data_IF_618557427824
#
_entry.id   IF_618557427824
#
_cell.length_a   1.000
_cell.length_b   1.000
_cell.length_c   1.000
_cell.angle_alpha   90.00
_cell.angle_beta   90.00
_cell.angle_gamma   90.00
#
_symmetry.space_group_name_H-M   'P 1'
#
loop_
_entity.id
_entity.type
_entity.pdbx_description
1 polymer ?
#
# COMPACT_ATOMS: atom_id res chain seq x y z
N UNK A 1 41.88 23.95 -21.72
CA UNK A 1 40.39 22.29 -22.09
C UNK A 1 40.93 21.24 -20.40
N UNK A 2 42.14 21.68 -19.73
CA UNK A 2 41.77 20.84 -18.89
C UNK A 2 41.38 21.36 -17.52
N UNK A 3 40.95 22.67 -17.30
CA UNK A 3 40.43 23.04 -16.22
C UNK A 3 38.55 22.95 -16.50
N UNK A 4 38.25 22.98 -17.81
CA UNK A 4 36.76 22.90 -18.22
C UNK A 4 36.20 21.44 -18.21
N UNK A 5 37.54 20.52 -18.47
CA UNK A 5 37.17 18.84 -18.29
C UNK A 5 36.92 18.91 -16.61
N UNK A 6 37.85 19.36 -16.00
CA UNK A 6 37.48 19.15 -14.14
C UNK A 6 36.00 19.68 -13.76
N UNK A 7 35.79 21.33 -14.20
CA UNK A 7 34.41 21.42 -14.40
C UNK A 7 33.62 20.30 -14.40
N UNK A 8 33.45 19.96 -15.47
CA UNK A 8 32.32 19.01 -16.23
C UNK A 8 32.60 17.79 -15.43
N UNK A 9 33.50 17.14 -15.14
CA UNK A 9 33.54 15.81 -14.36
C UNK A 9 32.97 15.95 -12.53
N UNK A 10 33.02 17.31 -12.24
CA UNK A 10 33.02 17.99 -11.19
C UNK A 10 31.04 17.80 -10.94
N UNK A 11 30.54 18.47 -12.25
CA UNK A 11 29.50 18.81 -12.43
C UNK A 11 28.75 17.35 -12.52
N UNK A 12 29.13 16.22 -13.43
CA UNK A 12 28.51 14.99 -13.41
C UNK A 12 28.42 14.10 -12.01
N UNK A 13 29.83 14.31 -11.56
CA UNK A 13 29.72 13.42 -10.06
C UNK A 13 28.93 13.89 -9.03
N UNK A 14 28.55 15.67 -9.04
CA UNK A 14 27.65 15.85 -8.68
C UNK A 14 26.28 15.69 -9.06
N UNK A 15 25.57 15.44 -9.87
CA UNK A 15 24.24 14.88 -11.13
C UNK A 15 24.70 13.73 -10.36
N UNK A 16 25.50 12.51 -10.60
CA UNK A 16 25.55 11.05 -10.41
C UNK A 16 25.31 11.10 -8.69
N UNK A 17 25.71 11.64 -7.53
CA UNK A 17 25.19 11.82 -6.45
C UNK A 17 24.22 12.21 -5.95
N UNK A 18 23.14 12.93 -6.75
CA UNK A 18 22.10 13.24 -6.43
C UNK A 18 21.17 12.55 -7.07
N UNK A 19 21.90 11.65 -8.13
CA UNK A 19 20.37 10.94 -8.76
C UNK A 19 20.30 9.57 -7.86
N UNK A 20 21.83 9.26 -7.35
CA UNK A 20 21.68 8.32 -6.53
C UNK A 20 21.13 8.69 -5.24
N UNK A 21 21.01 9.34 -4.77
CA UNK A 21 20.23 10.00 -3.44
C UNK A 21 18.67 9.84 -3.31
N UNK A 22 18.34 10.21 -4.68
CA UNK A 22 16.59 10.07 -4.83
C UNK A 22 16.22 8.73 -5.73
N UNK A 23 17.52 8.17 -6.39
CA UNK A 23 17.15 6.12 -6.07
C UNK A 23 16.72 6.11 -4.49
N UNK A 24 17.83 6.21 -3.65
CA UNK A 24 18.03 5.69 -2.03
C UNK A 24 16.79 6.22 -1.42
N UNK A 25 16.04 7.49 -1.45
CA UNK A 25 15.31 7.88 -1.19
C UNK A 25 14.10 7.49 -1.85
N UNK A 26 13.62 7.14 -2.78
CA UNK A 26 12.43 6.42 -3.44
C UNK A 26 12.84 5.00 -3.37
N UNK A 27 13.98 4.13 -2.90
CA UNK A 27 13.52 2.81 -2.80
C UNK A 27 13.32 2.61 -1.42
N UNK A 28 13.65 3.32 0.06
CA UNK A 28 13.85 3.21 0.83
C UNK A 28 12.43 4.03 2.12
N UNK A 29 12.18 5.11 1.51
CA UNK A 29 11.79 6.40 2.31
C UNK A 29 10.56 6.57 1.62
N UNK A 30 10.24 6.68 0.46
CA UNK A 30 8.93 7.48 0.04
C UNK A 30 8.89 7.21 -1.68
N UNK A 31 7.90 6.49 -1.95
CA UNK A 31 7.41 6.42 -3.26
C UNK A 31 6.06 7.32 -3.94
N UNK A 32 6.61 7.80 -4.92
CA UNK A 32 5.12 8.74 -5.90
C UNK A 32 4.48 7.11 -6.55
N UNK A 33 3.31 6.77 -6.43
CA UNK A 33 3.28 5.80 -7.03
C UNK A 33 1.26 5.81 -7.91
N UNK A 34 0.48 5.72 -8.20
CA UNK A 34 -0.67 5.87 -9.12
C UNK A 34 -1.48 4.81 -8.55
N UNK A 35 -2.81 4.99 -8.12
CA UNK A 35 -3.78 4.55 -8.19
C UNK A 35 -4.25 3.81 -8.93
N UNK A 36 -4.77 2.37 -9.27
CA UNK A 36 -5.51 1.71 -10.04
C UNK A 36 -6.82 0.85 -9.87
N UNK A 37 -7.56 0.97 -10.83
CA UNK A 37 -8.73 0.32 -10.23
C UNK A 37 -9.90 1.39 -9.39
N UNK A 38 -11.51 0.25 -9.26
CA UNK A 38 -12.12 1.09 -8.26
C UNK A 38 -12.08 0.72 -6.79
N UNK A 39 -11.35 -0.33 -6.54
CA UNK A 39 -11.36 -0.78 -4.57
C UNK A 39 -11.15 0.58 -3.81
N UNK A 40 -10.87 1.43 -3.87
CA UNK A 40 -11.02 3.03 -3.00
C UNK A 40 -11.88 3.50 -3.40
N UNK A 41 -12.74 3.27 -4.24
CA UNK A 41 -13.09 4.49 -4.76
C UNK A 41 -14.53 5.34 -3.88
N UNK A 42 -14.30 6.62 -3.71
CA UNK A 42 -15.00 7.08 -2.45
C UNK A 42 -13.90 8.15 -1.85
N UNK A 43 -12.47 7.05 -1.37
CA UNK A 43 -11.86 7.21 -0.61
C UNK A 43 -10.53 8.22 -1.86
N UNK A 44 -10.23 6.87 -2.72
CA UNK A 44 -9.04 7.28 -3.73
C UNK A 44 -9.59 6.49 -5.17
N UNK A 45 -9.49 7.23 -6.02
CA UNK A 45 -10.23 7.44 -7.08
C UNK A 45 -9.15 6.54 -8.14
N UNK A 46 -9.60 6.15 -9.44
CA UNK A 46 -8.61 5.54 -10.49
C UNK A 46 -7.91 6.53 -10.91
N UNK A 47 -6.70 6.78 -11.09
CA UNK A 47 -5.48 7.35 -11.41
C UNK A 47 -4.99 8.73 -10.65
N UNK A 48 -5.26 8.47 -9.05
CA UNK A 48 -5.21 9.60 -8.21
C UNK A 48 -3.58 8.90 -7.80
N UNK A 49 -2.87 10.20 -7.78
CA UNK A 49 -1.24 10.10 -7.89
C UNK A 49 -1.30 10.27 -6.28
N UNK A 50 -0.28 9.49 -5.58
CA UNK A 50 -0.27 9.27 -4.05
C UNK A 50 1.41 9.09 -4.12
N UNK A 51 1.66 9.45 -2.34
CA UNK A 51 3.10 9.35 -2.00
C UNK A 51 2.63 7.86 -1.17
N UNK A 52 3.09 6.81 -1.25
CA UNK A 52 3.30 6.18 -0.13
C UNK A 52 4.83 6.27 0.42
N UNK A 53 4.66 5.46 1.99
CA UNK A 53 5.95 6.02 3.21
C UNK A 53 6.17 4.26 3.26
N UNK A 54 7.36 3.95 2.85
CA UNK A 54 8.35 2.84 3.12
C UNK A 54 8.89 2.86 4.24
N UNK A 55 8.94 3.70 5.37
CA UNK A 55 10.08 3.19 6.61
C UNK A 55 8.76 2.56 7.49
N UNK A 56 8.07 2.70 7.17
CA UNK A 56 7.14 2.02 8.99
C UNK A 56 7.23 0.51 8.52
N UNK A 57 7.06 -0.41 7.87
CA UNK A 57 7.20 -2.02 7.60
C UNK A 57 8.65 -2.45 8.58
N UNK A 58 9.57 -1.30 8.36
CA UNK A 58 11.22 -1.83 8.58
C UNK A 58 11.65 -1.37 10.14
N UNK A 59 10.71 0.01 10.73
CA UNK A 59 11.26 0.82 11.91
C UNK A 59 10.02 0.79 12.75
N UNK A 60 8.82 0.44 12.50
CA UNK A 60 7.78 1.02 13.43
C UNK A 60 6.76 -0.28 12.68
N UNK A 61 6.61 -1.28 13.67
CA UNK A 61 5.54 -2.47 13.45
C UNK A 61 4.18 -2.08 13.74
N UNK A 62 3.79 -1.41 14.61
CA UNK A 62 2.49 -0.69 14.71
C UNK A 62 1.69 -0.45 13.36
N UNK A 63 0.52 -1.68 13.37
CA UNK A 63 -0.39 -0.84 12.54
C UNK A 63 -1.63 -0.68 13.04
N UNK A 64 -2.45 0.38 13.02
CA UNK A 64 -3.60 0.88 13.55
C UNK A 64 -4.61 0.97 12.53
N UNK A 65 -5.83 1.14 13.20
CA UNK A 65 -7.34 0.39 12.55
C UNK A 65 -7.26 1.84 11.69
N UNK A 66 -7.67 2.01 10.25
CA UNK A 66 -7.96 2.94 9.19
C UNK A 66 -7.09 3.35 8.40
N UNK A 67 -5.66 2.70 8.75
CA UNK A 67 -4.26 2.95 7.79
C UNK A 67 -5.17 2.57 6.73
N UNK A 68 -4.71 2.93 5.82
CA UNK A 68 -4.56 2.50 4.08
C UNK A 68 -3.11 1.99 4.01
N UNK A 69 -2.98 1.31 3.20
CA UNK A 69 -1.80 0.53 2.90
C UNK A 69 -1.70 -0.12 1.44
N UNK A 70 -0.65 -0.07 0.93
CA UNK A 70 -0.24 -1.01 -0.05
C UNK A 70 0.30 -2.77 0.67
N UNK A 71 -0.43 -3.41 0.08
CA UNK A 71 -0.33 -5.00 0.19
C UNK A 71 0.16 -5.92 -1.06
N UNK A 72 1.34 -6.56 -1.02
CA UNK A 72 1.00 -7.53 -1.95
C UNK A 72 0.10 -8.63 -1.82
N UNK A 73 -0.54 -8.94 -2.51
CA UNK A 73 -1.57 -9.96 -2.33
C UNK A 73 -1.66 -11.19 -2.04
N UNK A 74 -0.45 -11.71 -2.84
CA UNK A 74 -0.02 -13.62 -3.00
C UNK A 74 0.12 -13.57 -1.07
N UNK A 75 -0.97 -14.05 -0.52
CA UNK A 75 -0.75 -14.60 0.89
C UNK A 75 -0.32 -15.95 0.60
N UNK A 76 1.29 -16.16 1.12
CA UNK A 76 1.59 -17.49 0.94
C UNK A 76 2.93 -17.44 0.18
N UNK A 77 3.34 -16.22 -0.09
CA UNK A 77 4.44 -15.89 -1.01
C UNK A 77 5.33 -15.72 -0.38
N UNK A 78 6.68 -16.22 0.23
CA UNK A 78 8.02 -15.62 1.14
C UNK A 78 8.43 -14.15 -0.39
N UNK A 79 8.08 -13.35 0.80
CA UNK A 79 8.62 -12.14 0.21
C UNK A 79 10.03 -12.48 0.02
N UNK A 80 11.00 -12.46 -1.04
CA UNK A 80 12.18 -12.39 -1.32
C UNK A 80 12.38 -10.45 -1.63
N UNK A 81 14.16 -10.44 -1.10
CA UNK A 81 14.44 -9.00 -1.60
C UNK A 81 14.71 -8.70 -3.46
N UNK A 82 14.14 -9.59 -3.61
CA UNK A 82 13.84 -9.28 -5.23
C UNK A 82 12.72 -8.76 -5.53
N UNK A 83 11.46 -9.67 -4.45
CA UNK A 83 10.54 -8.50 -4.73
C UNK A 83 10.37 -7.31 -4.36
N UNK A 84 10.92 -6.45 -3.80
CA UNK A 84 11.24 -5.06 -3.20
C UNK A 84 11.99 -4.45 -4.58
N UNK A 85 12.99 -5.39 -5.12
CA UNK A 85 13.37 -4.36 -6.01
C UNK A 85 12.64 -4.47 -7.17
N UNK A 86 12.11 -5.54 -7.72
CA UNK A 86 11.05 -5.51 -8.41
C UNK A 86 9.85 -4.42 -8.72
N UNK A 87 9.27 -4.42 -7.27
CA UNK A 87 8.44 -3.42 -7.04
C UNK A 87 9.05 -2.00 -6.94
N UNK A 88 9.89 -1.47 -6.23
CA UNK A 88 10.74 -0.52 -6.30
C UNK A 88 10.72 0.14 -7.92
N UNK A 89 11.42 -0.75 -8.70
CA UNK A 89 11.71 -0.38 -10.59
C UNK A 89 10.10 -0.26 -11.27
N UNK A 90 9.20 -1.19 -11.28
CA UNK A 90 8.21 -1.47 -11.90
C UNK A 90 6.69 -0.56 -11.19
N UNK A 91 6.92 -0.47 -10.22
CA UNK A 91 5.62 0.31 -9.15
C UNK A 91 6.08 1.92 -9.07
N UNK A 92 7.23 2.50 -9.46
CA UNK A 92 7.23 3.63 -9.30
C UNK A 92 6.58 4.86 -10.66
N UNK A 93 6.41 5.87 -10.42
CA UNK A 93 5.68 6.77 -11.34
C UNK A 93 6.10 6.75 -12.90
N UNK A 94 7.97 6.67 -12.87
CA UNK A 94 8.64 6.85 -14.30
C UNK A 94 8.41 5.35 -14.56
N UNK A 95 8.54 4.19 -14.11
CA UNK A 95 8.48 3.01 -14.91
C UNK A 95 6.86 2.85 -15.83
N UNK A 96 5.99 3.92 -14.72
CA UNK A 96 4.64 3.12 -15.44
C UNK A 96 4.31 4.28 -16.63
N UNK A 97 4.80 5.34 -16.74
CA UNK A 97 4.40 5.93 -17.48
C UNK A 97 5.63 5.63 -19.23
N UNK A 98 6.41 4.61 -18.66
CA UNK A 98 7.17 4.49 -19.57
C UNK A 98 6.30 3.03 -20.15
N UNK A 99 6.19 1.84 -19.46
CA UNK A 99 5.57 0.62 -19.71
C UNK A 99 4.65 0.21 -19.69
N UNK A 100 3.11 1.09 -19.05
CA UNK A 100 2.01 1.28 -18.78
C UNK A 100 1.35 -0.12 -18.22
N UNK A 101 2.44 -1.25 -17.60
CA UNK A 101 2.25 -2.33 -16.38
C UNK A 101 2.50 -1.54 -15.13
N UNK A 102 1.12 -2.13 -14.32
CA UNK A 102 1.45 -2.24 -13.06
C UNK A 102 1.37 -3.67 -12.82
N UNK A 103 2.08 -4.12 -11.66
CA UNK A 103 1.49 -5.73 -10.95
C UNK A 103 0.28 -5.27 -10.55
N UNK A 104 -0.49 -6.59 -10.81
CA UNK A 104 -1.96 -6.79 -10.36
C UNK A 104 -2.02 -6.94 -9.18
N UNK A 105 -1.13 -7.40 -8.44
CA UNK A 105 -1.44 -7.89 -7.03
C UNK A 105 -0.80 -7.21 -6.28
N UNK A 106 -0.16 -5.96 -6.21
CA UNK A 106 0.10 -4.93 -5.24
C UNK A 106 -1.59 -3.91 -5.29
N UNK A 107 -2.23 -4.09 -4.20
CA UNK A 107 -3.96 -3.69 -3.93
C UNK A 107 -3.52 -2.68 -2.43
N UNK A 108 -4.25 -1.48 -2.59
CA UNK A 108 -4.44 -0.44 -2.17
C UNK A 108 -5.49 -1.07 -1.20
N UNK A 109 -5.49 -0.67 0.16
CA UNK A 109 -6.17 -1.02 1.17
C UNK A 109 -6.39 -0.53 1.96
N UNK A 110 -7.56 -0.94 2.86
CA UNK A 110 -7.73 -0.25 4.52
C UNK A 110 -7.56 -0.87 5.69
N UNK A 111 -6.99 -0.77 6.46
CA UNK A 111 -6.59 -1.84 7.94
C UNK A 111 -7.77 -1.62 8.46
N UNK A 112 -8.68 -2.85 8.88
CA UNK A 112 -9.93 -3.01 9.91
C UNK A 112 -9.80 -3.28 10.71
N UNK A 113 -8.80 -4.57 10.76
CA UNK A 113 -7.99 -5.11 12.26
C UNK A 113 -6.56 -5.30 12.15
N UNK A 114 -6.15 -5.82 13.32
CA UNK A 114 -4.51 -5.83 13.49
C UNK A 114 -4.73 -7.07 14.47
N UNK A 115 -3.23 -7.55 14.62
CA UNK A 115 -3.33 -8.52 15.68
C UNK A 115 -4.17 -9.16 16.58
N UNK A 116 -4.95 -9.55 16.81
CA UNK A 116 -5.52 -10.29 18.26
C UNK A 116 -7.24 -9.54 17.96
N UNK A 117 -7.30 -8.85 17.26
CA UNK A 117 -9.02 -8.54 16.71
C UNK A 117 -9.99 -9.28 16.60
N UNK A 118 -11.35 -8.93 17.12
CA UNK A 118 -12.09 -10.01 16.41
C UNK A 118 -13.09 -9.41 15.80
N UNK A 119 -13.17 -9.82 14.52
CA UNK A 119 -13.59 -9.46 13.60
C UNK A 119 -15.37 -9.35 13.31
N UNK A 120 -16.78 -9.14 13.45
CA UNK A 120 -17.90 -9.56 12.69
C UNK A 120 -18.62 -8.64 12.15
N UNK A 121 -19.50 -9.33 11.21
CA UNK A 121 -20.10 -8.65 10.18
C UNK A 121 -21.71 -9.13 10.29
N UNK A 122 -22.26 -7.94 9.89
CA UNK A 122 -23.57 -8.34 9.73
C UNK A 122 -23.84 -7.69 8.42
N UNK A 123 -24.77 -7.73 7.63
CA UNK A 123 -25.49 -7.12 6.26
C UNK A 123 -24.61 -5.69 5.92
N UNK A 124 -24.42 -4.71 7.24
CA UNK A 124 -24.31 -3.79 6.81
C UNK A 124 -23.57 -3.20 7.79
N UNK A 125 -22.90 -3.58 8.28
CA UNK A 125 -21.73 -3.24 9.29
C UNK A 125 -20.97 -4.27 9.87
N UNK A 126 -19.79 -3.75 10.44
CA UNK A 126 -18.73 -4.34 10.59
C UNK A 126 -18.42 -4.05 12.29
N UNK A 127 -18.55 -5.40 12.96
CA UNK A 127 -18.15 -4.91 14.93
C UNK A 127 -16.76 -5.52 14.96
N UNK A 128 -15.93 -4.49 16.15
CA UNK A 128 -14.69 -5.11 16.00
C UNK A 128 -14.68 -4.84 17.17
N UNK A 129 -14.19 -5.93 17.83
CA UNK A 129 -13.74 -6.09 19.23
C UNK A 129 -15.48 -5.59 20.45
N UNK A 130 -16.05 -6.07 19.48
CA UNK A 130 -17.76 -6.03 20.11
C UNK A 130 -18.18 -4.89 19.51
N UNK A 131 -17.40 -3.80 19.77
CA UNK A 131 -17.98 -2.05 19.32
C UNK A 131 -18.25 -2.29 17.49
N UNK A 132 -19.64 -1.62 17.11
CA UNK A 132 -19.58 -1.16 15.60
C UNK A 132 -18.63 -0.14 15.20
N UNK A 133 -18.02 -0.43 14.20
CA UNK A 133 -16.72 0.67 13.68
C UNK A 133 -17.93 1.46 12.69
N UNK A 134 -17.19 2.99 13.11
CA UNK A 134 -17.76 3.65 12.78
C UNK A 134 -16.73 4.01 11.53
N UNK A 135 -17.27 3.92 10.04
CA UNK A 135 -17.13 4.16 8.78
C UNK A 135 -17.27 4.88 8.29
N UNK A 136 -17.13 6.11 8.36
CA UNK A 136 -17.50 7.84 7.72
C UNK A 136 -17.23 7.91 6.72
N UNK A 137 -15.85 7.18 5.85
CA UNK A 137 -15.58 6.80 4.75
C UNK A 137 -16.51 6.10 3.13
N UNK A 138 -16.99 5.27 3.95
CA UNK A 138 -18.06 4.54 3.54
C UNK A 138 -19.17 5.16 2.01
N UNK A 139 -19.40 4.65 1.20
CA UNK A 139 -20.92 5.01 0.88
C UNK A 139 -22.48 4.11 2.01
N UNK A 140 -23.22 4.60 2.27
CA UNK A 140 -24.30 3.65 2.87
C UNK A 140 -24.75 2.22 1.63
N UNK A 141 -24.74 2.43 1.00
CA UNK A 141 -24.56 0.73 -0.17
C UNK A 141 -23.85 -0.24 0.31
N UNK A 142 -22.91 0.17 1.19
CA UNK A 142 -22.14 -1.03 1.51
C UNK A 142 -22.95 -2.52 1.80
N UNK A 143 -22.37 -3.15 1.36
CA UNK A 143 -22.81 -4.50 2.11
C UNK A 143 -21.36 -5.22 2.29
N UNK A 144 -21.59 -6.78 3.34
CA UNK A 144 -20.78 -7.53 3.93
C UNK A 144 -21.30 -8.85 3.50
N UNK A 145 -20.87 -9.60 2.34
CA UNK A 145 -21.11 -10.69 2.14
C UNK A 145 -20.33 -11.60 2.69
N UNK A 146 -19.91 -12.13 4.25
CA UNK A 146 -19.69 -12.84 4.68
C UNK A 146 -20.09 -12.67 6.23
N UNK A 147 -20.51 -14.03 6.56
CA UNK A 147 -21.34 -14.29 7.93
C UNK A 147 -19.94 -15.14 8.97
N UNK A 148 -18.89 -14.71 8.63
CA UNK A 148 -17.68 -15.51 9.75
C UNK A 148 -17.36 -14.49 10.77
N UNK A 149 -17.02 -15.05 11.82
CA UNK A 149 -16.53 -14.11 13.31
C UNK A 149 -14.65 -14.41 12.37
N UNK A 150 -14.42 -13.27 12.41
CA UNK A 150 -12.60 -13.33 11.74
C UNK A 150 -11.55 -13.17 13.06
N UNK A 151 -10.69 -13.85 13.17
CA UNK A 151 -9.83 -13.68 14.48
C UNK A 151 -8.51 -13.08 13.69
N UNK A 152 -7.88 -11.79 14.21
CA UNK A 152 -6.67 -11.52 13.01
C UNK A 152 -5.68 -12.17 13.67
N UNK A 153 -4.73 -13.09 13.28
CA UNK A 153 -3.78 -14.09 13.53
C UNK A 153 -2.32 -12.86 14.31
N UNK A 154 -1.46 -13.76 15.04
CA UNK A 154 -0.63 -12.91 15.27
C UNK A 154 0.67 -12.72 14.02
N UNK A 155 0.87 -11.09 13.77
CA UNK A 155 1.88 -10.99 12.98
C UNK A 155 0.99 -10.48 11.25
N UNK A 156 -0.33 -10.58 11.76
CA UNK A 156 -1.16 -10.05 10.60
C UNK A 156 -1.84 -9.44 10.72
N UNK A 157 -2.79 -8.64 9.64
CA UNK A 157 -3.82 -7.27 9.17
C UNK A 157 -4.81 -8.07 8.88
N UNK A 158 -5.98 -7.19 8.77
CA UNK A 158 -7.29 -8.00 8.13
C UNK A 158 -7.69 -6.83 7.54
N UNK A 159 -7.16 -6.73 5.91
CA UNK A 159 -7.32 -5.14 4.98
C UNK A 159 -8.80 -5.45 4.44
N UNK A 160 -9.59 -3.85 4.12
CA UNK A 160 -10.72 -4.27 3.31
C UNK A 160 -10.66 -2.89 2.57
N UNK A 161 -11.33 -3.06 1.13
CA UNK A 161 -11.34 -1.84 0.14
C UNK A 161 -12.72 -1.30 0.57
N UNK A 162 -12.42 0.28 0.47
CA UNK A 162 -13.43 1.02 1.03
C UNK A 162 -14.57 0.85 0.01
N UNK A 163 -14.55 0.35 -1.20
CA UNK A 163 -15.41 0.13 -1.98
C UNK A 163 -16.06 -1.03 -1.89
N UNK A 164 -16.53 -1.30 -1.00
CA UNK A 164 -17.18 -2.91 -0.14
C UNK A 164 -17.69 -3.85 -1.13
N UNK A 165 -17.89 -2.99 -1.65
CA UNK A 165 -19.11 -4.11 -3.04
C UNK A 165 -18.39 -4.64 -3.97
N UNK A 166 -17.52 -3.93 -4.80
CA UNK A 166 -16.33 -4.31 -5.84
C UNK A 166 -15.42 -4.91 -5.19
N UNK A 167 -14.64 -5.24 -4.02
CA UNK A 167 -13.52 -4.90 -3.81
C UNK A 167 -12.91 -6.29 -3.29
N UNK A 168 -11.55 -6.78 -4.05
CA UNK A 168 -11.19 -8.43 -4.02
C UNK A 168 -10.25 -8.06 -2.82
N UNK A 169 -10.65 -8.71 -1.65
CA UNK A 169 -9.41 -8.37 -0.48
C UNK A 169 -9.49 -9.06 0.85
N UNK A 170 -9.12 -9.07 2.04
CA UNK A 170 -9.07 -10.18 3.24
C UNK A 170 -10.37 -10.87 3.05
N UNK A 171 -11.75 -10.30 2.52
CA UNK A 171 -12.91 -11.11 2.80
C UNK A 171 -12.77 -12.59 1.97
N UNK A 172 -11.82 -12.29 1.18
CA UNK A 172 -11.07 -13.47 0.02
C UNK A 172 -9.99 -13.93 -0.15
N UNK A 173 -8.99 -13.43 0.39
CA UNK A 173 -7.76 -13.76 0.28
C UNK A 173 -7.15 -14.46 2.02
N UNK A 174 -7.95 -13.88 3.18
CA UNK A 174 -8.04 -14.08 4.40
C UNK A 174 -7.06 -12.70 4.83
N UNK A 175 -6.58 -13.05 5.95
CA UNK A 175 -5.50 -12.36 6.94
C UNK A 175 -4.06 -12.12 5.99
N UNK A 176 -3.82 -10.25 6.21
CA UNK A 176 -2.59 -10.38 5.51
C UNK A 176 -1.45 -10.38 6.18
N UNK A 177 -0.12 -10.89 6.39
CA UNK A 177 0.84 -10.87 7.32
C UNK A 177 1.65 -9.44 6.90
N UNK A 178 2.12 -9.32 7.95
CA UNK A 178 2.60 -7.43 8.47
C UNK A 178 3.62 -7.50 7.18
N UNK A 179 4.45 -8.68 6.99
CA UNK A 179 6.16 -8.71 5.58
C UNK A 179 5.09 -8.37 4.38
N UNK A 180 3.81 -8.58 3.81
CA UNK A 180 3.71 -8.33 2.89
C UNK A 180 3.22 -7.02 2.95
N UNK A 181 3.07 -5.87 3.85
CA UNK A 181 3.04 -4.48 3.23
C UNK A 181 3.74 -4.05 3.33
N UNK A 182 3.83 -3.06 2.03
CA UNK A 182 4.72 -3.31 0.97
C UNK A 182 5.21 -0.97 1.38
N UNK A 183 4.20 -0.24 1.74
CA UNK A 183 4.05 0.70 2.49
C UNK A 183 2.33 1.00 3.19
N UNK A 184 2.64 2.61 3.88
CA UNK A 184 1.28 3.54 4.12
C UNK A 184 1.35 4.32 3.07
N UNK A 185 0.14 4.46 2.94
CA UNK A 185 -0.61 5.78 1.96
C UNK A 185 -0.18 7.15 2.82
N UNK A 186 0.41 8.11 2.72
CA UNK A 186 0.96 9.22 2.88
C UNK A 186 -0.25 10.69 2.88
N UNK A 187 -0.05 10.76 1.32
CA UNK A 187 -0.70 11.88 0.94
C UNK A 187 -1.14 11.78 -0.70
N UNK A 188 -2.15 12.50 -0.85
CA UNK A 188 -2.70 12.38 -2.49
C UNK A 188 -2.15 13.53 -2.77
N UNK A 189 -1.25 14.01 -4.06
CA UNK A 189 -0.78 15.07 -4.95
C UNK A 189 -1.38 15.18 -6.14
N UNK A 190 -1.87 15.21 -6.13
CA UNK A 190 -3.12 16.21 -7.32
C UNK A 190 -2.31 17.32 -7.68
#
# INVERSE_FOLDING_TARGET
MKRVLKEVVSWVLYIAGAFVLVLVINAFLIQPTQVQGSSMEGTLNDKDRIIINKLTPNFTQSYEHGEIVVIDSRVGHERKVTDELIFNVRNNLIAYKITGHQDDYYWIKRIIGVEGDVIEFTDTEVILNGEVLEESYLDRTARYNISETIVVPEGHVFVMGDNRNISEDSRRIGSVPIENIVGKYWIKIN
#
